data_IF_730094617699
#
_entry.id   IF_730094617699
#
_cell.length_a   1.000
_cell.length_b   1.000
_cell.length_c   1.000
_cell.angle_alpha   90.00
_cell.angle_beta   90.00
_cell.angle_gamma   90.00
#
_symmetry.space_group_name_H-M   'P 1'
#
loop_
_entity.id
_entity.type
_entity.pdbx_description
1 polymer ?
#
# COMPACT_ATOMS: atom_id res chain seq x y z
N UNK A 1 -16.32 -1.84 -18.87
CA UNK A 1 -15.50 -1.40 -18.04
C UNK A 1 -14.64 -2.35 -17.34
N UNK A 2 -13.50 -2.28 -17.40
CA UNK A 2 -12.88 -3.96 -16.83
C UNK A 2 -12.75 -2.89 -15.04
N UNK A 3 -13.64 -3.41 -14.10
CA UNK A 3 -13.46 -2.75 -13.02
C UNK A 3 -12.14 -3.84 -12.29
N UNK A 4 -10.92 -4.29 -12.76
CA UNK A 4 -9.70 -4.62 -12.08
C UNK A 4 -9.74 -4.22 -11.21
N UNK A 5 -10.03 -4.20 -9.91
CA UNK A 5 -9.46 -4.09 -8.98
C UNK A 5 -7.62 -4.14 -8.50
N UNK A 6 -7.39 -3.25 -8.39
CA UNK A 6 -6.13 -3.52 -7.85
C UNK A 6 -5.46 -3.69 -6.49
N UNK A 7 -5.26 -4.91 -6.31
CA UNK A 7 -5.13 -5.86 -5.10
C UNK A 7 -3.24 -5.53 -4.46
N UNK A 8 -2.83 -5.20 -4.18
CA UNK A 8 -1.48 -5.26 -4.00
C UNK A 8 -1.15 -5.46 -2.58
N UNK A 9 -0.68 -7.21 -1.98
CA UNK A 9 0.16 -7.48 -1.10
C UNK A 9 1.62 -6.75 -0.92
N UNK A 10 1.83 -5.99 0.35
CA UNK A 10 2.97 -5.45 0.84
C UNK A 10 3.90 -6.89 1.38
N UNK A 11 3.68 -8.01 1.79
CA UNK A 11 4.86 -8.70 2.73
C UNK A 11 5.61 -9.05 1.85
N UNK A 12 6.51 -9.05 2.28
CA UNK A 12 7.82 -9.34 1.66
C UNK A 12 7.70 -10.57 1.19
N UNK A 13 7.31 -11.77 1.30
CA UNK A 13 7.11 -13.29 0.79
C UNK A 13 6.00 -12.82 -0.65
N UNK A 14 5.56 -11.70 -0.88
CA UNK A 14 4.57 -11.77 -1.49
C UNK A 14 5.62 -11.50 -3.22
N UNK A 15 6.76 -10.38 -3.05
CA UNK A 15 7.30 -10.16 -3.99
C UNK A 15 8.97 -10.39 -3.89
N UNK A 16 9.87 -10.55 -3.25
CA UNK A 16 10.70 -11.00 -2.76
C UNK A 16 11.26 -12.28 -2.43
N UNK A 17 11.90 -12.97 -2.75
CA UNK A 17 11.64 -14.78 -2.91
C UNK A 17 12.70 -14.86 -1.32
N UNK A 18 13.51 -14.23 -1.06
CA UNK A 18 14.66 -14.48 -0.19
C UNK A 18 14.74 -13.42 0.69
N UNK A 19 14.21 -12.99 2.02
CA UNK A 19 14.95 -11.97 2.90
C UNK A 19 15.53 -12.07 3.94
N UNK A 20 16.61 -13.38 3.60
CA UNK A 20 17.69 -13.68 4.64
C UNK A 20 18.61 -12.73 4.93
N UNK A 21 18.76 -12.38 6.15
CA UNK A 21 20.27 -10.79 6.40
C UNK A 21 19.40 -9.82 6.30
N UNK A 22 18.30 -9.24 6.00
CA UNK A 22 17.58 -8.44 6.08
C UNK A 22 17.00 -8.14 7.34
N UNK A 23 17.25 -6.71 7.92
CA UNK A 23 16.41 -6.43 9.05
C UNK A 23 15.01 -5.95 9.14
N UNK A 24 14.08 -5.87 10.34
CA UNK A 24 13.53 -4.99 9.64
C UNK A 24 12.96 -3.91 9.58
N UNK A 25 13.75 -3.49 9.69
CA UNK A 25 13.68 -1.53 8.81
C UNK A 25 13.80 -2.02 7.41
N UNK A 26 15.00 -2.90 7.15
CA UNK A 26 14.98 -2.89 5.78
C UNK A 26 13.79 -3.23 4.85
N UNK A 27 13.02 -4.52 5.69
CA UNK A 27 11.81 -5.36 5.20
C UNK A 27 10.78 -4.17 5.18
N UNK A 28 10.90 -3.31 5.92
CA UNK A 28 9.68 -2.62 6.33
C UNK A 28 9.89 -1.57 4.67
N UNK A 29 11.00 -1.08 4.74
CA UNK A 29 11.37 0.07 3.49
C UNK A 29 11.13 -0.35 2.33
N UNK A 30 11.52 -1.93 2.16
CA UNK A 30 11.29 -2.34 0.91
C UNK A 30 9.32 -2.63 0.94
N UNK A 31 9.18 -2.63 1.62
CA UNK A 31 7.88 -2.87 1.56
C UNK A 31 6.76 -1.82 1.25
N UNK A 32 7.30 -0.19 1.99
CA UNK A 32 6.87 0.87 1.13
C UNK A 32 7.57 1.61 -0.11
N UNK A 33 8.64 1.32 -0.51
CA UNK A 33 8.78 1.47 -1.66
C UNK A 33 8.44 0.50 -3.16
N UNK A 34 7.50 -0.51 -2.55
CA UNK A 34 6.77 -0.71 -3.20
C UNK A 34 5.32 -0.47 -3.18
N UNK A 35 5.04 -0.11 -2.01
CA UNK A 35 3.50 0.51 -2.12
C UNK A 35 3.59 2.08 -2.71
N UNK A 36 4.73 3.28 -2.61
CA UNK A 36 4.97 4.12 -3.17
C UNK A 36 5.02 3.90 -4.87
N UNK A 37 5.82 3.00 -5.09
CA UNK A 37 5.69 2.66 -6.52
C UNK A 37 4.54 1.96 -7.70
N UNK A 38 3.89 1.35 -7.01
CA UNK A 38 2.50 0.74 -7.20
C UNK A 38 0.91 1.76 -7.75
N UNK A 39 1.62 2.83 -6.08
CA UNK A 39 0.85 3.66 -5.83
C UNK A 39 0.83 4.99 -7.19
N UNK A 40 1.95 5.06 -7.30
CA UNK A 40 2.27 6.55 -8.41
C UNK A 40 2.23 5.87 -9.85
N UNK A 41 2.67 4.39 -10.18
CA UNK A 41 1.95 3.84 -11.38
C UNK A 41 0.39 3.93 -11.28
N UNK A 42 -0.55 3.51 -10.56
CA UNK A 42 -2.21 3.82 -10.72
C UNK A 42 -2.36 4.84 -10.80
N UNK A 43 -2.02 5.77 -10.43
CA UNK A 43 -2.17 7.29 -10.29
C UNK A 43 -2.21 7.86 -11.56
N UNK A 44 -0.67 7.57 -12.47
CA UNK A 44 -0.43 7.55 -13.75
C UNK A 44 -1.29 6.89 -14.56
N UNK A 45 -1.57 5.91 -14.57
CA UNK A 45 -2.42 4.69 -15.07
C UNK A 45 -4.13 5.44 -15.09
N UNK A 46 -4.53 6.35 -14.52
CA UNK A 46 -5.43 6.60 -13.87
C UNK A 46 -6.62 5.91 -13.69
N UNK A 47 -6.12 4.89 -12.54
CA UNK A 47 -6.99 4.22 -11.63
C UNK A 47 -8.02 5.00 -11.03
N UNK A 48 -8.89 4.25 -10.58
CA UNK A 48 -9.97 5.04 -9.95
C UNK A 48 -9.61 4.57 -7.97
N UNK A 49 -9.20 3.32 -8.10
CA UNK A 49 -8.82 2.40 -6.79
C UNK A 49 -7.48 1.38 -6.90
N UNK A 50 -7.02 1.73 -5.37
CA UNK A 50 -5.74 0.34 -5.62
C UNK A 50 -6.06 0.25 -3.92
N UNK A 51 -6.08 -1.15 -3.44
CA UNK A 51 -6.45 -1.60 -1.94
C UNK A 51 -4.57 -2.10 -1.55
N UNK A 52 -3.94 -1.72 -0.65
CA UNK A 52 -2.56 -2.08 -0.30
C UNK A 52 -3.57 -3.15 1.52
N UNK A 53 -2.89 -4.50 1.15
CA UNK A 53 -2.69 -5.68 2.59
C UNK A 53 -1.66 -5.13 3.15
N UNK A 54 -1.88 -4.79 4.52
CA UNK A 54 -0.66 -4.81 5.31
C UNK A 54 -0.73 -5.74 6.46
N UNK A 55 -1.61 -6.72 7.14
CA UNK A 55 -1.76 -7.52 7.55
C UNK A 55 -1.98 -7.09 9.08
N UNK A 56 -1.93 -7.92 9.69
CA UNK A 56 -2.65 -8.03 11.26
C UNK A 56 -1.41 -8.38 12.54
N UNK A 57 -0.08 -7.70 11.53
CA UNK A 57 1.17 -7.58 12.59
C UNK A 57 1.64 -6.50 13.65
N UNK A 58 2.60 -6.24 14.17
CA UNK A 58 2.26 -5.82 15.30
C UNK A 58 1.84 -4.11 14.96
N UNK A 59 1.25 -3.68 13.66
CA UNK A 59 0.87 -2.43 13.30
C UNK A 59 2.26 -1.56 12.52
N UNK A 60 3.12 -1.95 12.64
CA UNK A 60 4.82 -1.14 12.03
C UNK A 60 4.40 -0.52 10.26
N UNK A 61 3.75 -2.09 10.03
CA UNK A 61 3.51 -1.41 8.34
C UNK A 61 2.78 -1.09 7.92
N UNK A 62 1.32 -1.03 8.80
CA UNK A 62 0.25 -0.45 8.62
C UNK A 62 0.50 1.40 8.63
N UNK A 63 1.02 1.40 10.01
CA UNK A 63 1.52 2.93 10.59
C UNK A 63 2.43 3.57 9.35
N UNK A 64 3.40 3.13 9.23
CA UNK A 64 4.32 3.78 7.78
C UNK A 64 3.44 3.28 6.76
N UNK A 65 2.47 2.94 6.69
CA UNK A 65 1.46 3.20 5.30
C UNK A 65 0.85 4.24 5.22
N UNK A 66 0.00 4.06 6.49
CA UNK A 66 -1.17 5.21 6.78
C UNK A 66 0.00 6.53 6.64
N UNK A 67 0.96 7.03 7.22
CA UNK A 67 1.62 8.07 7.03
C UNK A 67 2.02 8.57 5.72
N UNK A 68 2.18 7.85 4.95
CA UNK A 68 2.61 7.84 3.22
C UNK A 68 1.27 8.44 2.96
N UNK A 69 0.12 7.16 3.07
CA UNK A 69 -1.02 7.84 2.45
C UNK A 69 -1.37 9.47 3.19
N UNK A 70 -1.17 9.25 3.82
CA UNK A 70 -1.54 11.09 4.57
C UNK A 70 -0.98 12.34 3.90
N UNK A 71 0.52 11.53 3.41
CA UNK A 71 1.39 13.04 3.04
C UNK A 71 0.77 12.88 0.81
N UNK A 72 0.40 11.58 0.45
CA UNK A 72 0.09 11.79 -0.62
C UNK A 72 -1.44 12.59 -0.70
N UNK A 73 -2.56 12.18 -0.01
CA UNK A 73 -3.38 13.07 0.71
C UNK A 73 -3.52 14.41 0.83
N UNK A 74 -2.50 14.67 1.49
CA UNK A 74 -2.04 16.17 1.93
C UNK A 74 -1.45 17.25 0.62
N UNK A 75 -0.79 16.37 -0.33
CA UNK A 75 -0.72 16.98 -1.94
C UNK A 75 -1.58 16.85 -3.22
N UNK A 76 -2.77 16.19 -2.23
CA UNK A 76 -3.80 16.48 -3.55
C UNK A 76 -3.54 15.00 -4.85
N UNK A 77 -2.44 13.84 -4.25
CA UNK A 77 -2.47 12.80 -5.55
C UNK A 77 -3.23 11.68 -5.18
N UNK A 78 -4.30 11.85 -3.94
CA UNK A 78 -4.85 10.86 -3.90
C UNK A 78 -6.49 12.04 -3.24
N UNK A 79 -7.87 11.56 -3.17
CA UNK A 79 -8.98 11.60 -2.65
C UNK A 79 -9.08 11.47 -1.45
N UNK A 80 -8.96 9.82 -0.90
CA UNK A 80 -9.35 9.58 0.46
C UNK A 80 -8.46 8.07 0.28
N UNK A 81 -8.37 7.36 1.78
CA UNK A 81 -7.95 6.31 2.09
C UNK A 81 -8.79 5.90 3.08
N UNK A 82 -9.33 4.49 3.54
CA UNK A 82 -10.29 4.08 4.60
C UNK A 82 -9.39 2.93 4.79
N UNK A 83 -9.46 2.32 5.83
CA UNK A 83 -9.57 0.54 6.04
C UNK A 83 -10.74 -0.07 5.25
N UNK A 84 -10.70 -1.26 4.96
CA UNK A 84 -11.75 -1.90 4.21
C UNK A 84 -12.41 -2.56 5.45
N UNK A 85 -13.97 -2.20 4.62
CA UNK A 85 -15.06 -2.48 5.89
C UNK A 85 -15.28 -4.13 6.26
N UNK A 86 -14.78 -4.68 5.54
CA UNK A 86 -14.77 -6.31 5.65
C UNK A 86 -13.51 -7.12 6.25
N UNK A 87 -12.36 -5.82 5.85
CA UNK A 87 -10.72 -6.79 6.49
C UNK A 87 -10.22 -5.65 6.98
N UNK A 88 -9.67 -5.08 8.11
CA UNK A 88 -8.88 -3.73 8.86
C UNK A 88 -7.73 -4.25 8.19
N UNK A 89 -6.93 -5.49 7.43
CA UNK A 89 -5.71 -5.38 7.23
C UNK A 89 -5.51 -5.21 5.77
N UNK A 90 -6.68 -4.73 5.35
CA UNK A 90 -6.55 -3.93 3.56
C UNK A 90 -6.98 -2.29 3.99
N UNK A 91 -6.74 -1.26 3.42
CA UNK A 91 -6.65 0.02 3.35
C UNK A 91 -7.01 -0.09 1.49
N UNK A 92 -8.54 0.86 1.47
CA UNK A 92 -9.06 1.21 0.26
C UNK A 92 -8.25 2.61 0.25
N UNK A 93 -8.09 2.82 -1.35
CA UNK A 93 -7.25 4.44 -1.71
C UNK A 93 -7.92 4.80 -2.82
N UNK A 94 -9.05 5.51 -2.67
CA UNK A 94 -9.56 6.26 -3.93
C UNK A 94 -8.68 7.23 -4.79
N UNK A 95 -8.42 7.25 -6.06
CA UNK A 95 -7.54 8.26 -6.83
C UNK A 95 -8.36 9.33 -7.00
N UNK A 96 -7.39 10.13 -7.86
CA UNK A 96 -8.46 11.73 -7.91
C UNK A 96 -9.14 11.31 -9.99
#
# INVERSE_FOLDING_TARGET
>A
MNNKTIEVDLHLGAFMRNTNGLSGEEMLAFSIERMKSVLEKAIADNCKEIRFIHGQGRGLLKNRVYEELQTYLNRGKIRRFEPSFFNEDIVVVSLV
#
